data_IF_237794317609
#
_entry.id   IF_237794317609
#
_cell.length_a   1.000
_cell.length_b   1.000
_cell.length_c   1.000
_cell.angle_alpha   90.00
_cell.angle_beta   90.00
_cell.angle_gamma   90.00
#
_symmetry.space_group_name_H-M   'P 1'
#
loop_
_entity.id
_entity.type
_entity.pdbx_description
1 polymer ?
#
# COMPACT_ATOMS: atom_id res chain seq x y z
N UNK A 1 -31.09 14.41 10.33
CA UNK A 1 -30.57 13.00 10.74
C UNK A 1 -30.51 12.42 9.78
N UNK A 2 -29.13 12.49 8.83
CA UNK A 2 -28.45 11.28 8.08
C UNK A 2 -28.83 10.12 8.45
N UNK A 3 -29.27 8.91 7.16
CA UNK A 3 -28.93 8.05 7.91
C UNK A 3 -27.71 7.37 7.86
N UNK A 4 -27.65 6.41 8.88
CA UNK A 4 -25.78 6.06 8.85
C UNK A 4 -25.51 5.32 7.77
N UNK A 5 -24.02 5.29 7.52
CA UNK A 5 -23.60 4.76 6.31
C UNK A 5 -23.67 3.35 6.58
N UNK A 6 -24.19 2.78 5.41
CA UNK A 6 -23.99 1.12 4.88
C UNK A 6 -23.40 0.59 4.23
N UNK A 7 -22.26 0.29 4.31
CA UNK A 7 -21.16 -0.66 3.74
C UNK A 7 -22.46 -1.61 2.10
N UNK A 8 -22.25 -1.34 1.15
CA UNK A 8 -22.40 -1.87 0.05
C UNK A 8 -21.44 -2.77 -0.55
N UNK A 9 -21.65 -4.13 -0.77
CA UNK A 9 -20.70 -5.01 -0.74
C UNK A 9 -20.90 -5.53 -2.26
N UNK A 10 -19.58 -5.62 -3.58
CA UNK A 10 -19.55 -5.89 -4.35
C UNK A 10 -19.51 -7.06 -4.56
N UNK A 11 -20.26 -8.45 -6.04
CA UNK A 11 -20.32 -10.06 -5.99
C UNK A 11 -18.97 -10.14 -5.49
N UNK A 12 -18.97 -11.70 -4.99
CA UNK A 12 -17.01 -12.06 -4.78
C UNK A 12 -16.84 -13.05 -5.70
N UNK A 13 -17.78 -13.35 -6.11
CA UNK A 13 -17.54 -14.27 -7.36
C UNK A 13 -18.22 -14.26 -8.79
N UNK A 14 -18.03 -14.44 -10.16
CA UNK A 14 -18.45 -14.43 -11.15
C UNK A 14 -18.76 -15.83 -11.58
N UNK A 15 -19.77 -16.31 -11.01
CA UNK A 15 -20.02 -18.02 -10.86
C UNK A 15 -21.09 -17.88 -11.56
N UNK A 16 -22.09 -16.84 -10.83
CA UNK A 16 -23.74 -17.20 -10.96
C UNK A 16 -24.65 -15.87 -12.00
N UNK A 17 -25.42 -16.40 -12.54
CA UNK A 17 -26.35 -15.42 -13.45
C UNK A 17 -27.67 -14.83 -12.65
N UNK A 18 -27.65 -13.63 -12.61
CA UNK A 18 -28.69 -12.82 -11.54
C UNK A 18 -29.83 -13.03 -12.34
N UNK A 19 -30.39 -13.54 -13.41
CA UNK A 19 -31.73 -14.02 -13.82
C UNK A 19 -31.88 -15.48 -13.36
N UNK A 20 -31.44 -16.24 -13.99
CA UNK A 20 -31.90 -17.63 -14.04
C UNK A 20 -31.14 -18.50 -12.99
N UNK A 21 -29.98 -17.57 -11.76
CA UNK A 21 -29.20 -18.35 -10.99
C UNK A 21 -28.36 -19.53 -11.27
N UNK A 22 -28.41 -19.61 -12.42
CA UNK A 22 -27.64 -21.21 -12.88
C UNK A 22 -25.66 -20.31 -12.56
N UNK A 23 -25.01 -21.39 -12.40
CA UNK A 23 -23.67 -21.34 -12.00
C UNK A 23 -23.36 -21.19 -13.79
N UNK A 24 -22.17 -20.67 -13.96
CA UNK A 24 -21.72 -20.89 -15.53
C UNK A 24 -20.87 -19.90 -15.69
N UNK A 25 -19.75 -20.43 -16.42
CA UNK A 25 -18.23 -19.25 -16.39
C UNK A 25 -18.54 -18.52 -17.16
N UNK A 26 -17.41 -17.37 -17.01
CA UNK A 26 -17.91 -16.22 -18.41
C UNK A 26 -18.60 -15.38 -18.55
N UNK A 27 -19.72 -14.84 -17.23
CA UNK A 27 -20.92 -13.72 -17.07
C UNK A 27 -20.00 -12.87 -17.72
N UNK A 28 -21.47 -11.90 -18.36
CA UNK A 28 -20.99 -10.69 -18.75
C UNK A 28 -21.51 -9.54 -17.43
N UNK A 29 -21.30 -8.69 -16.99
CA UNK A 29 -21.64 -7.67 -16.73
C UNK A 29 -22.34 -6.57 -16.93
N UNK A 30 -23.34 -6.11 -15.95
CA UNK A 30 -24.46 -4.84 -16.54
C UNK A 30 -23.63 -3.73 -16.65
N UNK A 31 -23.59 -2.83 -17.96
CA UNK A 31 -22.90 -2.16 -18.56
C UNK A 31 -22.82 -0.92 -17.77
N UNK A 32 -24.09 -0.92 -16.90
CA UNK A 32 -24.18 0.30 -16.36
C UNK A 32 -23.56 0.47 -14.57
N UNK A 33 -24.07 -0.34 -14.18
CA UNK A 33 -23.79 -0.81 -12.81
C UNK A 33 -22.24 -1.96 -12.33
N UNK A 34 -22.19 -2.68 -12.92
CA UNK A 34 -21.10 -3.31 -12.83
C UNK A 34 -21.79 -4.45 -11.75
N UNK A 35 -22.65 -4.48 -10.57
CA UNK A 35 -23.34 -5.85 -9.58
C UNK A 35 -24.35 -6.89 -10.17
N UNK A 36 -24.47 -6.49 -11.45
CA UNK A 36 -25.29 -7.73 -11.96
C UNK A 36 -24.27 -8.55 -12.99
N UNK A 37 -24.64 -9.94 -12.99
CA UNK A 37 -24.16 -10.55 -14.03
C UNK A 37 -25.55 -11.35 -14.96
N UNK A 38 -24.93 -11.69 -16.19
CA UNK A 38 -25.67 -12.18 -16.93
C UNK A 38 -24.73 -13.47 -17.73
N UNK A 39 -25.75 -14.21 -17.88
CA UNK A 39 -24.96 -15.65 -19.23
C UNK A 39 -25.38 -15.51 -20.67
N UNK A 40 -26.24 -14.41 -20.59
CA UNK A 40 -27.07 -13.96 -21.87
C UNK A 40 -27.30 -12.83 -21.94
N UNK A 41 -27.76 -12.14 -23.08
CA UNK A 41 -28.53 -10.64 -23.39
C UNK A 41 -29.78 -10.97 -22.98
N UNK A 42 -30.90 -12.51 -23.38
CA UNK A 42 -31.70 -12.21 -22.91
C UNK A 42 -32.15 -12.30 -21.30
N UNK A 43 -31.47 -13.14 -20.62
CA UNK A 43 -31.38 -13.27 -18.77
C UNK A 43 -30.94 -11.89 -18.39
N UNK A 44 -30.69 -11.11 -19.12
CA UNK A 44 -29.95 -9.10 -18.86
C UNK A 44 -31.32 -8.62 -19.06
N UNK A 45 -32.29 -8.56 -20.62
CA UNK A 45 -33.34 -7.99 -20.88
C UNK A 45 -34.80 -9.08 -19.68
N UNK A 46 -34.27 -10.07 -19.42
CA UNK A 46 -35.66 -10.26 -18.49
C UNK A 46 -35.54 -9.70 -16.79
N UNK A 47 -34.32 -9.96 -16.54
CA UNK A 47 -34.16 -9.06 -15.64
C UNK A 47 -34.44 -7.58 -15.18
N UNK A 48 -33.92 -7.29 -16.14
CA UNK A 48 -34.37 -5.74 -16.40
C UNK A 48 -35.32 -5.24 -16.22
N UNK A 49 -36.38 -5.88 -17.22
CA UNK A 49 -38.10 -5.33 -16.71
C UNK A 49 -38.57 -5.71 -15.50
N UNK A 50 -38.00 -7.21 -15.29
CA UNK A 50 -38.83 -7.26 -13.85
C UNK A 50 -38.34 -6.61 -12.36
N UNK A 51 -36.59 -6.50 -12.35
CA UNK A 51 -36.74 -6.20 -10.89
C UNK A 51 -34.97 -4.91 -11.21
N UNK A 52 -34.46 -5.14 -12.29
CA UNK A 52 -33.00 -4.85 -12.12
C UNK A 52 -33.33 -3.21 -11.97
N UNK A 53 -34.01 -2.84 -13.30
CA UNK A 53 -34.25 -1.50 -13.36
C UNK A 53 -34.28 -0.02 -12.46
N UNK A 54 -35.20 -0.81 -11.64
CA UNK A 54 -34.88 0.33 -10.39
C UNK A 54 -33.78 0.25 -9.28
N UNK A 55 -33.61 -0.82 -9.20
CA UNK A 55 -31.84 -1.04 -8.34
C UNK A 55 -30.89 -0.28 -9.30
N UNK A 56 -30.49 -0.19 -10.79
CA UNK A 56 -29.51 -0.18 -11.51
C UNK A 56 -28.98 1.63 -11.63
N UNK A 57 -28.10 2.03 -10.78
CA UNK A 57 -27.71 3.23 -11.01
C UNK A 57 -26.31 3.45 -11.42
N UNK A 58 -25.55 4.17 -11.42
CA UNK A 58 -24.58 4.90 -12.45
C UNK A 58 -23.34 4.74 -11.61
N UNK A 59 -22.32 3.93 -12.20
CA UNK A 59 -21.11 3.55 -10.94
C UNK A 59 -20.05 4.27 -11.62
N UNK A 60 -19.10 5.05 -10.63
CA UNK A 60 -17.75 5.46 -11.19
C UNK A 60 -16.90 4.44 -11.03
N UNK A 61 -16.61 4.07 -11.99
CA UNK A 61 -15.37 2.88 -11.88
C UNK A 61 -13.79 3.30 -12.13
N UNK A 62 -12.92 3.24 -11.15
CA UNK A 62 -12.00 3.66 -10.60
C UNK A 62 -10.81 2.82 -10.96
N UNK A 63 -10.05 2.80 -11.38
CA UNK A 63 -8.87 1.42 -12.08
C UNK A 63 -8.05 1.79 -10.74
N UNK A 64 -7.45 0.99 -9.99
CA UNK A 64 -6.81 0.66 -9.04
C UNK A 64 -5.21 1.29 -8.99
N UNK A 65 -4.57 0.60 -10.53
CA UNK A 65 -3.58 0.85 -11.19
C UNK A 65 -3.33 2.53 -11.49
N UNK A 66 -4.33 3.04 -11.18
CA UNK A 66 -4.35 4.93 -11.26
C UNK A 66 -4.33 5.34 -10.39
N UNK A 67 -5.27 4.44 -9.32
CA UNK A 67 -5.71 5.46 -8.49
C UNK A 67 -4.88 5.22 -6.97
N UNK A 68 -4.05 3.77 -7.06
CA UNK A 68 -2.76 4.07 -5.78
C UNK A 68 -1.73 4.76 -5.57
N UNK A 69 -1.15 5.62 -6.76
CA UNK A 69 -0.81 6.66 -6.15
C UNK A 69 -1.11 7.72 -4.84
N UNK A 70 -2.21 8.04 -5.19
CA UNK A 70 -3.36 9.10 -4.55
C UNK A 70 -2.97 7.69 -2.86
N UNK A 71 -3.26 7.00 -2.51
CA UNK A 71 -3.24 6.35 -1.06
C UNK A 71 -1.55 6.21 -0.76
N UNK A 72 -0.78 6.27 -1.61
CA UNK A 72 0.75 5.98 -1.35
C UNK A 72 1.00 7.39 -0.82
N UNK A 73 0.79 8.19 -1.53
CA UNK A 73 0.73 10.25 -0.86
C UNK A 73 -0.22 10.38 0.40
N UNK A 74 -0.81 9.77 0.42
CA UNK A 74 -2.10 10.01 1.62
C UNK A 74 -1.06 8.87 3.03
N UNK A 75 -0.59 7.76 1.95
CA UNK A 75 0.76 7.13 3.29
C UNK A 75 1.61 8.08 3.66
N UNK A 76 2.17 9.10 2.85
CA UNK A 76 3.41 9.62 2.89
C UNK A 76 3.01 10.82 3.73
N UNK A 77 1.60 11.65 3.67
CA UNK A 77 1.49 12.79 4.87
C UNK A 77 1.04 12.30 6.25
N UNK A 78 0.71 10.76 6.40
CA UNK A 78 0.49 10.32 7.82
C UNK A 78 2.03 10.00 8.54
N UNK A 79 3.01 9.89 7.83
CA UNK A 79 4.71 9.84 8.29
C UNK A 79 4.96 11.01 8.61
N UNK A 80 4.40 12.38 7.90
CA UNK A 80 4.72 13.64 8.85
C UNK A 80 3.80 14.23 9.68
N UNK A 81 2.67 13.62 10.27
CA UNK A 81 1.65 13.39 11.28
C UNK A 81 2.40 14.17 12.65
N UNK A 82 2.21 15.49 13.38
CA UNK A 82 2.65 15.53 14.47
C UNK A 82 2.53 15.11 15.79
N UNK A 83 1.62 14.10 15.55
CA UNK A 83 1.34 12.64 16.64
C UNK A 83 2.08 11.83 16.48
N UNK A 84 2.94 11.71 15.85
CA UNK A 84 3.67 10.32 15.47
C UNK A 84 4.95 10.65 16.17
N UNK A 85 5.46 10.02 16.92
CA UNK A 85 6.59 10.13 17.89
C UNK A 85 7.74 9.73 16.60
N UNK A 86 8.78 10.93 17.18
CA UNK A 86 10.20 11.31 16.54
C UNK A 86 11.16 10.23 16.60
N UNK A 87 11.50 9.53 15.31
CA UNK A 87 12.47 8.60 15.55
C UNK A 87 13.76 8.87 16.44
N UNK A 88 13.91 8.09 17.17
CA UNK A 88 15.33 8.59 17.88
C UNK A 88 16.75 8.57 17.53
N UNK A 89 17.26 8.43 16.40
CA UNK A 89 18.53 8.21 15.72
C UNK A 89 17.99 9.97 14.91
N UNK A 90 17.01 10.67 15.19
CA UNK A 90 17.12 12.02 14.07
C UNK A 90 17.28 12.84 15.27
N UNK A 91 17.09 12.57 16.70
CA UNK A 91 17.85 13.32 17.71
C UNK A 91 19.16 13.15 18.45
N UNK A 92 19.79 12.23 17.70
CA UNK A 92 21.39 12.39 17.77
C UNK A 92 22.41 12.21 16.40
N UNK A 93 23.47 12.69 17.19
CA UNK A 93 24.57 12.05 15.91
C UNK A 93 24.75 11.39 15.19
N UNK A 94 25.32 10.76 14.16
CA UNK A 94 25.72 9.68 13.65
C UNK A 94 27.08 9.89 13.58
N UNK A 95 27.76 8.99 14.07
CA UNK A 95 29.23 8.72 14.44
C UNK A 95 30.20 8.25 13.09
N UNK A 96 29.35 7.48 12.20
CA UNK A 96 30.15 6.30 11.18
C UNK A 96 29.09 5.84 10.05
N UNK A 97 29.51 5.98 9.12
CA UNK A 97 28.66 5.38 7.94
C UNK A 97 28.34 4.24 8.48
N UNK A 98 26.44 3.65 8.40
CA UNK A 98 26.00 2.61 9.05
C UNK A 98 26.62 1.03 8.09
N UNK A 99 27.22 -0.03 8.92
CA UNK A 99 28.09 -0.79 8.56
C UNK A 99 27.28 -2.87 8.63
N UNK A 100 27.23 -3.16 8.12
CA UNK A 100 26.84 -4.06 8.59
C UNK A 100 27.34 -5.35 9.66
N UNK A 101 26.36 -5.45 10.80
CA UNK A 101 26.63 -5.89 12.04
C UNK A 101 26.18 -7.19 12.11
N UNK A 102 26.58 -8.50 12.99
CA UNK A 102 25.79 -9.66 12.76
C UNK A 102 25.22 -9.11 14.45
N UNK A 103 24.40 -9.85 14.99
CA UNK A 103 23.94 -10.01 16.42
C UNK A 103 23.99 -11.30 17.10
N UNK A 104 23.68 -11.34 18.07
CA UNK A 104 24.05 -12.91 19.13
C UNK A 104 22.95 -13.85 18.43
N UNK A 105 21.66 -13.74 18.03
CA UNK A 105 20.55 -14.43 17.62
C UNK A 105 21.08 -14.62 16.15
N UNK A 106 21.78 -14.43 15.65
CA UNK A 106 22.29 -14.99 14.05
C UNK A 106 22.14 -14.07 13.11
N UNK A 107 21.01 -13.04 13.53
CA UNK A 107 20.64 -12.24 12.31
C UNK A 107 21.76 -10.90 12.40
N UNK A 108 21.36 -10.39 11.10
CA UNK A 108 22.76 -8.97 10.39
C UNK A 108 21.68 -8.16 10.02
N UNK A 109 22.03 -6.79 10.50
CA UNK A 109 21.36 -5.54 9.58
C UNK A 109 22.67 -4.52 9.82
N UNK A 110 22.50 -3.03 8.97
CA UNK A 110 23.32 -2.14 8.79
C UNK A 110 22.86 -1.27 10.48
N UNK A 111 24.07 -1.18 11.01
CA UNK A 111 23.80 -0.51 12.56
C UNK A 111 23.89 1.28 12.01
N UNK A 112 23.15 1.89 12.95
CA UNK A 112 23.98 3.13 13.13
C UNK A 112 23.91 3.50 14.01
N UNK A 113 25.01 3.79 14.61
CA UNK A 113 25.76 4.40 15.85
C UNK A 113 25.35 5.87 16.27
N UNK A 114 24.52 5.61 17.52
CA UNK A 114 24.31 7.29 17.54
C UNK A 114 25.17 8.04 18.54
N UNK A 115 25.65 8.64 18.37
CA UNK A 115 26.44 9.82 19.51
C UNK A 115 25.40 10.96 20.38
N UNK A 116 26.49 11.38 20.50
CA UNK A 116 25.46 12.49 21.73
C UNK A 116 24.20 13.29 20.39
N UNK A 117 23.17 13.41 21.80
CA UNK A 117 22.28 13.97 21.22
C UNK A 117 22.19 15.38 20.83
N UNK A 118 21.61 16.14 19.81
CA UNK A 118 21.09 16.79 19.40
C UNK A 118 19.61 17.46 18.79
N UNK A 119 19.71 18.92 18.93
CA UNK A 119 18.09 18.99 18.72
C UNK A 119 17.71 18.66 17.41
N UNK A 120 16.34 18.50 17.16
CA UNK A 120 15.98 17.93 16.15
C UNK A 120 15.85 18.96 15.16
N UNK A 121 16.01 20.27 15.08
CA UNK A 121 16.08 21.00 14.10
C UNK A 121 17.78 21.12 13.37
N UNK A 122 18.71 20.41 14.23
CA UNK A 122 19.79 19.91 13.57
C UNK A 122 19.90 18.56 12.17
N UNK A 123 18.61 17.86 12.49
CA UNK A 123 18.19 16.85 11.85
C UNK A 123 18.55 16.75 10.56
N UNK A 124 18.96 15.70 9.45
CA UNK A 124 19.56 15.91 8.09
C UNK A 124 20.92 16.96 7.78
N UNK A 125 21.40 17.85 9.15
CA UNK A 125 22.34 18.55 9.13
C UNK A 125 23.72 18.15 8.79
N UNK A 126 24.67 19.08 8.17
CA UNK A 126 25.84 18.55 8.75
C UNK A 126 26.40 17.83 10.11
N UNK A 127 25.78 18.67 11.41
CA UNK A 127 26.07 18.40 12.53
C UNK A 127 25.17 17.13 12.91
N UNK A 128 24.14 16.56 12.22
CA UNK A 128 23.58 15.14 12.58
C UNK A 128 24.61 14.61 12.07
N UNK A 129 24.91 14.49 10.67
CA UNK A 129 26.28 13.60 10.31
C UNK A 129 26.77 14.26 9.26
N UNK A 130 28.00 14.52 10.04
CA UNK A 130 29.46 15.03 9.36
C UNK A 130 29.96 14.91 8.18
N UNK A 131 30.40 15.18 7.60
CA UNK A 131 31.23 14.60 6.04
C UNK A 131 32.32 14.16 6.67
N UNK A 132 33.19 14.90 7.52
CA UNK A 132 34.41 14.14 8.57
C UNK A 132 34.32 12.54 9.02
N UNK A 133 32.74 12.39 9.64
CA UNK A 133 32.01 11.02 9.64
C UNK A 133 31.36 10.36 8.68
N UNK A 134 32.13 10.25 6.88
CA UNK A 134 31.30 10.16 5.93
C UNK A 134 29.94 10.66 5.49
N UNK A 135 29.23 11.31 6.41
CA UNK A 135 28.18 11.43 6.04
C UNK A 135 28.38 12.96 4.99
N UNK A 136 27.60 12.28 4.03
CA UNK A 136 27.16 12.99 2.66
C UNK A 136 25.79 13.94 2.25
N UNK A 137 25.50 15.01 1.44
CA UNK A 137 24.40 15.09 1.64
C UNK A 137 23.57 14.36 1.32
N UNK A 138 23.60 13.56 -0.10
CA UNK A 138 23.17 12.22 -0.60
C UNK A 138 22.86 11.09 0.56
N UNK A 139 23.92 10.73 1.36
CA UNK A 139 23.83 9.81 1.82
C UNK A 139 22.81 10.46 3.14
N UNK A 140 22.98 11.50 3.83
CA UNK A 140 21.71 12.15 5.06
C UNK A 140 20.51 12.41 4.43
N UNK A 141 20.22 12.65 3.26
CA UNK A 141 18.98 12.50 3.06
C UNK A 141 18.30 11.29 2.78
N UNK A 142 19.15 10.42 2.32
CA UNK A 142 18.90 9.13 2.32
C UNK A 142 18.30 8.10 3.74
N UNK A 143 19.31 8.32 4.28
CA UNK A 143 18.95 8.22 6.13
C UNK A 143 18.10 8.60 6.66
N UNK A 144 17.60 9.90 6.49
CA UNK A 144 16.87 10.61 6.90
C UNK A 144 15.42 10.06 6.32
N UNK A 145 15.23 10.08 5.38
CA UNK A 145 14.04 9.32 4.74
C UNK A 145 13.92 8.49 4.97
N UNK A 146 14.83 7.33 5.38
CA UNK A 146 14.15 5.90 5.99
C UNK A 146 13.83 6.08 7.24
N UNK A 147 14.77 6.83 7.59
CA UNK A 147 14.45 7.02 9.47
C UNK A 147 12.92 7.53 9.60
N UNK A 148 12.04 9.11 9.06
CA UNK A 148 11.02 8.81 8.97
C UNK A 148 9.81 8.07 8.41
N UNK A 149 10.01 7.27 7.54
CA UNK A 149 9.72 6.47 6.87
C UNK A 149 9.28 5.23 7.81
N UNK A 150 10.24 5.07 8.97
CA UNK A 150 9.81 3.76 9.85
C UNK A 150 8.70 3.58 10.85
N UNK A 151 8.13 1.87 10.45
CA UNK A 151 7.42 2.02 12.02
C UNK A 151 5.86 2.37 11.27
N UNK A 152 4.70 2.10 12.45
CA UNK A 152 3.60 2.73 12.03
C UNK A 152 2.85 2.01 10.69
N UNK A 153 3.30 0.95 9.92
CA UNK A 153 2.71 0.42 8.71
C UNK A 153 1.21 -0.06 8.70
N UNK A 154 0.93 -0.49 9.93
CA UNK A 154 -0.30 -1.11 10.78
C UNK A 154 -1.52 -0.17 10.57
N UNK A 155 -1.28 0.56 11.50
CA UNK A 155 -2.28 2.03 11.13
C UNK A 155 -1.92 2.82 10.24
N UNK A 156 -1.10 3.36 9.71
CA UNK A 156 -1.30 3.60 7.86
C UNK A 156 -2.19 2.95 6.83
N UNK A 157 -1.98 1.74 7.02
CA UNK A 157 -2.65 1.02 5.78
C UNK A 157 -3.87 0.28 6.54
N UNK A 158 -4.60 0.36 7.63
CA UNK A 158 -5.90 0.58 8.23
C UNK A 158 -6.56 1.64 7.73
N UNK A 159 -5.79 2.97 8.05
CA UNK A 159 -6.18 4.17 7.56
C UNK A 159 -7.06 4.37 6.33
N UNK A 160 -5.97 3.91 5.66
CA UNK A 160 -6.29 3.86 3.71
C UNK A 160 -7.14 2.64 3.40
N UNK A 161 -7.72 2.06 3.59
CA UNK A 161 -8.11 0.99 3.60
C UNK A 161 -9.54 1.04 4.21
N UNK A 162 -9.96 2.35 5.99
CA UNK A 162 -11.25 2.34 6.05
C UNK A 162 -11.23 3.88 5.50
N UNK A 163 -10.93 4.61 4.92
CA UNK A 163 -10.75 5.68 3.70
C UNK A 163 -11.90 5.36 2.65
N UNK A 164 -10.72 4.16 1.77
CA UNK A 164 -11.66 3.48 0.94
C UNK A 164 -13.01 3.06 1.16
N UNK A 165 -13.20 2.24 2.24
CA UNK A 165 -13.95 1.51 2.84
C UNK A 165 -15.55 2.48 2.77
N UNK A 166 -15.45 3.81 3.50
CA UNK A 166 -16.04 5.06 3.79
C UNK A 166 -16.53 5.76 3.05
N UNK A 167 -15.35 6.02 1.67
CA UNK A 167 -16.09 6.84 0.88
C UNK A 167 -16.56 6.14 -0.61
N UNK A 168 -15.89 5.36 -0.80
CA UNK A 168 -16.58 4.42 -1.66
C UNK A 168 -17.38 3.27 -1.88
N UNK A 169 -17.39 2.75 -0.89
CA UNK A 169 -18.64 1.83 -0.64
C UNK A 169 -19.40 1.86 0.03
N UNK A 170 -19.71 2.47 0.66
CA UNK A 170 -21.00 3.74 1.15
C UNK A 170 -21.87 4.11 0.46
N UNK A 171 -21.15 4.52 -0.37
CA UNK A 171 -21.98 5.27 -1.84
C UNK A 171 -22.82 4.30 -2.78
N UNK A 172 -24.31 4.94 -3.17
CA UNK A 172 -25.41 4.17 -3.39
C UNK A 172 -25.93 5.29 -4.60
N UNK A 173 -26.82 4.62 -5.66
CA UNK A 173 -27.28 5.36 -6.80
C UNK A 173 -28.06 3.96 -7.53
N UNK A 174 -29.34 5.04 -7.62
CA UNK A 174 -30.82 4.32 -8.70
C UNK A 174 -30.86 5.45 -9.35
N UNK A 175 -31.75 4.35 -10.33
CA UNK A 175 -32.35 5.46 -11.56
C UNK A 175 -32.89 6.74 -11.21
N UNK A 176 -32.59 7.63 -12.49
CA UNK A 176 -32.96 8.78 -12.13
C UNK A 176 -32.42 9.73 -11.35
N UNK A 177 -31.46 9.11 -10.02
CA UNK A 177 -30.64 9.50 -9.09
C UNK A 177 -29.55 10.75 -9.57
N UNK A 178 -29.33 11.58 -9.22
CA UNK A 178 -27.82 12.78 -9.42
C UNK A 178 -26.88 11.91 -8.54
N UNK A 179 -26.75 10.68 -7.87
CA UNK A 179 -25.94 10.32 -6.95
C UNK A 179 -25.07 9.43 -7.63
N UNK A 180 -24.13 8.91 -7.55
CA UNK A 180 -23.34 7.94 -8.09
C UNK A 180 -22.28 7.33 -7.13
N UNK A 181 -22.68 5.42 -7.41
CA UNK A 181 -21.86 4.60 -6.72
C UNK A 181 -20.48 4.79 -7.38
N UNK A 182 -19.53 5.22 -6.15
CA UNK A 182 -17.89 4.93 -6.25
C UNK A 182 -17.63 2.70 -6.13
N UNK A 183 -16.72 2.65 -7.40
CA UNK A 183 -16.31 1.26 -7.08
C UNK A 183 -14.72 1.03 -7.45
N UNK A 184 -13.97 0.28 -6.96
CA UNK A 184 -12.73 0.24 -8.12
C UNK A 184 -12.69 -1.14 -8.36
N UNK A 185 -12.45 -1.40 -9.86
CA UNK A 185 -11.94 -2.11 -10.64
C UNK A 185 -10.13 -2.15 -11.20
N UNK A 186 -9.71 -3.26 -11.25
CA UNK A 186 -8.48 -3.19 -12.17
C UNK A 186 -8.84 -3.63 -13.28
N UNK A 187 -8.02 -2.85 -13.92
CA UNK A 187 -8.68 -3.23 -15.60
C UNK A 187 -9.71 -2.48 -15.85
N UNK A 188 -10.43 -4.01 -16.48
CA UNK A 188 -11.96 -4.11 -16.86
C UNK A 188 -12.38 -4.60 -15.62
N UNK A 189 -11.99 -5.05 -14.94
CA UNK A 189 -12.27 -6.19 -13.49
C UNK A 189 -12.50 -5.27 -11.93
N UNK A 190 -14.52 -5.59 -11.65
CA UNK A 190 -14.21 -4.94 -10.66
C UNK A 190 -13.45 -5.39 -9.28
N UNK A 191 -13.11 -5.04 -8.28
CA UNK A 191 -12.55 -5.15 -6.70
C UNK A 191 -13.52 -5.89 -6.35
N UNK A 192 -13.43 -7.16 -5.59
CA UNK A 192 -14.89 -7.74 -5.44
C UNK A 192 -13.92 -7.95 -3.86
N UNK A 193 -12.70 -7.86 -3.35
CA UNK A 193 -12.38 -7.61 -2.17
C UNK A 193 -10.72 -6.63 -1.82
N UNK A 194 -10.81 -6.27 -1.24
CA UNK A 194 -9.65 -5.52 -0.48
C UNK A 194 -9.19 -5.48 0.86
N UNK A 195 -8.25 -5.25 1.44
CA UNK A 195 -8.00 -5.26 3.07
C UNK A 195 -6.21 -5.33 3.33
N UNK A 196 -6.21 -6.18 4.22
CA UNK A 196 -4.82 -6.14 4.83
C UNK A 196 -4.12 -7.47 4.89
N UNK A 197 -2.61 -7.87 4.70
CA UNK A 197 -2.32 -8.41 4.70
C UNK A 197 -1.36 -8.37 5.71
N UNK A 198 -0.51 -9.22 6.39
CA UNK A 198 0.45 -9.49 7.62
C UNK A 198 1.02 -10.80 7.05
N UNK A 199 2.92 -10.62 6.65
CA UNK A 199 3.50 -11.44 6.56
C UNK A 199 4.68 -11.06 6.95
N UNK A 200 5.97 -11.92 5.81
CA UNK A 200 7.31 -11.35 6.23
C UNK A 200 8.13 -11.23 4.51
N UNK A 201 8.80 -10.39 4.02
CA UNK A 201 8.90 -10.00 3.02
C UNK A 201 10.73 -10.56 3.02
N UNK A 202 11.44 -11.02 1.35
CA UNK A 202 12.59 -11.08 1.31
C UNK A 202 13.28 -10.38 1.30
N UNK A 203 14.40 -9.85 2.33
CA UNK A 203 15.51 -8.73 2.54
C UNK A 203 16.62 -8.84 2.78
N UNK A 204 17.64 -8.36 2.17
CA UNK A 204 19.26 -8.51 2.91
C UNK A 204 19.44 -7.60 3.76
N UNK A 205 20.36 -8.64 4.76
CA UNK A 205 21.07 -7.42 5.75
C UNK A 205 21.52 -6.11 5.80
N UNK A 206 21.87 -5.94 4.34
CA UNK A 206 22.53 -4.56 4.13
C UNK A 206 21.96 -3.75 3.73
N UNK A 207 20.12 -3.86 3.62
CA UNK A 207 19.23 -3.23 3.21
C UNK A 207 18.22 -3.02 4.77
N UNK A 208 18.53 -3.57 5.94
CA UNK A 208 17.82 -3.87 6.88
C UNK A 208 18.42 -3.03 8.02
N UNK A 209 17.93 -1.95 8.87
CA UNK A 209 18.47 -1.08 9.75
C UNK A 209 18.50 -1.71 10.93
N UNK A 210 19.29 -1.69 11.84
CA UNK A 210 19.93 -1.53 13.36
C UNK A 210 20.30 -0.60 14.54
N UNK A 211 20.05 -0.21 14.88
CA UNK A 211 20.15 0.92 16.32
C UNK A 211 21.45 0.74 17.49
N UNK A 212 22.64 1.58 17.77
CA UNK A 212 23.29 1.48 18.83
C UNK A 212 23.57 2.80 19.47
N UNK A 213 23.53 3.07 21.19
CA UNK A 213 23.46 4.32 21.25
C UNK A 213 24.84 4.05 22.33
N UNK A 214 25.62 3.43 22.26
CA UNK A 214 26.69 3.01 22.94
C UNK A 214 26.53 2.17 24.33
N UNK A 215 25.14 1.87 24.81
CA UNK A 215 24.65 0.80 25.52
C UNK A 215 24.11 -0.21 25.38
N UNK A 216 23.38 0.02 24.34
CA UNK A 216 21.86 -0.82 23.33
C UNK A 216 21.69 -1.03 22.32
N UNK A 217 21.66 -2.39 21.81
CA UNK A 217 21.38 -2.25 20.20
C UNK A 217 19.55 -2.85 20.50
N UNK A 218 18.94 -2.24 19.22
CA UNK A 218 18.10 -2.30 18.70
C UNK A 218 17.60 -2.70 17.74
N UNK A 219 16.50 -3.36 16.96
CA UNK A 219 16.10 -3.45 15.46
C UNK A 219 15.48 -2.16 15.33
N UNK A 220 15.47 -1.95 13.52
CA UNK A 220 14.89 -1.54 13.18
C UNK A 220 13.70 -2.29 12.75
N UNK A 221 12.50 -1.36 11.71
CA UNK A 221 11.46 -2.31 10.81
C UNK A 221 11.51 -3.82 10.81
N UNK A 222 10.88 -4.72 11.46
CA UNK A 222 11.19 -6.04 11.08
C UNK A 222 10.71 -6.57 9.54
N UNK A 223 11.13 -6.99 8.56
CA UNK A 223 11.03 -7.32 7.95
C UNK A 223 10.06 -9.17 7.81
N UNK A 224 10.18 -9.54 8.82
CA UNK A 224 9.30 -10.87 9.53
C UNK A 224 7.84 -10.42 9.71
N UNK A 225 7.67 -9.41 10.11
CA UNK A 225 5.99 -8.40 10.89
C UNK A 225 5.88 -7.58 9.87
N UNK A 226 5.70 -7.69 8.89
CA UNK A 226 5.46 -6.70 7.40
C UNK A 226 4.05 -6.64 7.47
N UNK A 227 3.63 -5.21 6.90
CA UNK A 227 2.09 -5.18 6.15
C UNK A 227 2.05 -4.88 4.74
N UNK A 228 0.18 -5.40 4.15
CA UNK A 228 0.51 -4.27 2.75
C UNK A 228 -1.10 -4.40 2.57
N UNK A 229 -1.72 -3.66 1.49
CA UNK A 229 -2.67 -3.44 1.07
C UNK A 229 -3.28 -4.74 0.08
N UNK A 230 -3.51 -5.96 0.03
CA UNK A 230 -3.97 -6.18 -1.05
C UNK A 230 -5.46 -5.78 -1.91
N UNK A 231 -5.49 -6.27 -2.91
CA UNK A 231 -6.87 -5.99 -3.77
C UNK A 231 -7.43 -7.29 -4.42
N UNK A 232 -8.28 -7.82 -4.40
CA UNK A 232 -8.77 -8.92 -5.34
C UNK A 232 -9.95 -8.80 -6.01
N UNK A 233 -9.75 -8.91 -7.46
CA UNK A 233 -10.71 -8.60 -8.14
C UNK A 233 -11.90 -10.05 -8.20
N UNK A 234 -12.95 -9.86 -8.94
CA UNK A 234 -13.70 -10.81 -8.81
C UNK A 234 -13.82 -12.12 -9.92
N UNK A 235 -12.43 -11.88 -10.23
CA UNK A 235 -11.92 -12.92 -11.36
C UNK A 235 -10.93 -13.85 -10.69
N UNK A 236 -10.79 -13.16 -9.49
CA UNK A 236 -9.29 -13.95 -8.64
C UNK A 236 -8.33 -13.72 -8.79
N UNK A 237 -7.74 -12.40 -9.69
CA UNK A 237 -6.62 -11.80 -9.56
C UNK A 237 -6.09 -10.85 -8.15
N UNK A 238 -5.52 -10.80 -7.93
CA UNK A 238 -4.79 -10.10 -6.50
C UNK A 238 -3.47 -9.23 -7.25
N UNK A 239 -3.40 -8.24 -6.92
CA UNK A 239 -2.86 -6.77 -6.99
C UNK A 239 -2.42 -6.35 -5.40
N UNK A 240 -1.19 -6.11 -5.09
CA UNK A 240 -0.58 -5.61 -4.15
C UNK A 240 0.01 -4.25 -3.99
N UNK A 241 -0.38 -3.48 -2.75
CA UNK A 241 -0.01 -2.19 -2.96
C UNK A 241 1.11 -2.21 -1.42
N UNK A 242 2.11 -2.17 -1.05
CA UNK A 242 2.85 -2.14 -0.72
C UNK A 242 3.82 -0.48 -0.25
N UNK A 243 3.61 0.40 0.74
CA UNK A 243 4.20 1.37 1.70
C UNK A 243 5.36 1.39 2.08
N UNK A 244 5.72 0.18 2.79
CA UNK A 244 6.82 0.02 4.02
C UNK A 244 8.24 -0.57 3.45
N UNK A 245 8.04 -0.83 2.07
CA UNK A 245 9.25 -1.23 1.82
C UNK A 245 10.54 -0.35 1.42
N UNK A 246 10.35 0.53 1.08
CA UNK A 246 11.14 1.67 1.38
C UNK A 246 12.42 1.90 2.61
N UNK A 247 12.20 1.63 3.66
CA UNK A 247 12.89 1.53 4.96
C UNK A 247 13.59 0.54 4.78
N UNK A 248 13.40 -0.53 3.51
CA UNK A 248 14.38 -1.81 3.29
C UNK A 248 14.90 -1.43 1.80
N UNK A 249 15.16 -0.35 1.43
CA UNK A 249 16.20 -0.11 0.60
C UNK A 249 15.02 -0.48 -0.93
N UNK A 250 14.10 -0.56 -1.03
CA UNK A 250 12.79 -1.08 -2.42
C UNK A 250 12.29 0.59 -2.64
N UNK A 251 13.16 1.23 -3.49
CA UNK A 251 12.80 2.97 -3.83
C UNK A 251 11.95 3.05 -4.45
N UNK A 252 11.17 2.51 -5.20
CA UNK A 252 10.20 2.55 -6.30
C UNK A 252 8.94 3.71 -5.70
N UNK A 253 9.16 4.65 -6.34
CA UNK A 253 8.26 6.22 -5.36
C UNK A 253 7.57 6.59 -7.00
N UNK A 254 6.55 7.18 -6.63
CA UNK A 254 5.35 7.71 -7.35
C UNK A 254 5.58 9.26 -7.23
N UNK A 255 5.53 9.98 -7.98
CA UNK A 255 5.25 11.57 -8.30
C UNK A 255 4.31 11.94 -8.29
N UNK A 256 3.74 12.85 -6.80
CA UNK A 256 2.77 13.19 -6.50
C UNK A 256 2.15 14.34 -7.20
N UNK A 257 2.74 15.69 -7.68
CA UNK A 257 1.95 16.55 -8.33
C UNK A 257 0.73 16.30 -9.13
N UNK A 258 0.73 15.03 -10.15
CA UNK A 258 -0.58 15.02 -10.75
C UNK A 258 -1.44 14.84 -10.25
N UNK A 259 -1.55 14.16 -8.83
CA UNK A 259 -2.77 13.43 -7.84
C UNK A 259 -2.93 14.34 -6.59
N UNK A 260 -2.17 15.55 -6.39
CA UNK A 260 -2.73 16.67 -5.45
C UNK A 260 -2.75 17.86 -6.09
N UNK A 261 -2.63 18.18 -7.42
CA UNK A 261 -2.39 19.72 -7.89
C UNK A 261 -4.03 20.32 -7.76
N UNK A 262 -4.90 19.69 -7.64
CA UNK A 262 -6.27 19.91 -8.07
C UNK A 262 -7.40 20.04 -6.32
N UNK A 263 -6.52 19.16 -5.29
CA UNK A 263 -6.71 18.69 -4.03
C UNK A 263 -5.98 19.91 -2.84
N UNK A 264 -7.17 20.20 -1.52
CA UNK A 264 -6.33 20.58 -0.42
C UNK A 264 -5.70 19.51 0.50
N UNK A 265 -5.41 20.00 1.80
CA UNK A 265 -4.71 19.33 2.72
C UNK A 265 -3.47 18.46 2.02
N UNK A 266 -2.38 19.01 1.70
CA UNK A 266 -1.25 18.29 1.79
C UNK A 266 -0.13 19.45 2.30
N UNK A 267 0.93 19.10 2.70
CA UNK A 267 1.85 19.91 3.06
C UNK A 267 3.20 20.01 1.56
N UNK A 268 3.38 21.80 1.87
CA UNK A 268 4.71 21.68 1.18
C UNK A 268 5.54 21.02 0.83
N UNK A 269 5.72 20.52 -0.38
CA UNK A 269 7.37 19.81 -1.03
C UNK A 269 7.03 18.38 -0.79
N UNK A 270 5.91 17.49 -0.83
CA UNK A 270 5.50 16.26 -1.11
C UNK A 270 5.69 16.13 -2.41
N UNK A 271 6.54 15.97 -2.90
CA UNK A 271 7.00 15.44 -4.03
C UNK A 271 6.80 14.15 -4.75
N UNK A 272 7.16 13.39 -3.85
CA UNK A 272 7.25 11.93 -3.93
C UNK A 272 7.08 11.05 -2.55
N UNK A 273 5.97 9.88 -2.81
CA UNK A 273 6.05 9.46 -2.22
C UNK A 273 5.93 7.51 -2.75
N UNK A 274 6.59 6.59 -1.82
CA UNK A 274 6.75 5.10 -1.32
C UNK A 274 5.76 4.60 -1.84
N UNK A 275 5.93 3.85 -3.46
CA UNK A 275 4.90 2.58 -3.63
C UNK A 275 5.57 1.47 -4.39
N UNK A 276 5.43 0.09 -3.72
CA UNK A 276 5.65 -1.19 -4.60
C UNK A 276 4.29 -1.40 -4.84
N UNK A 277 3.74 -1.30 -5.96
CA UNK A 277 2.36 -1.76 -6.59
C UNK A 277 2.96 -2.96 -7.65
N UNK A 278 2.46 -3.83 -7.00
CA UNK A 278 2.53 -5.10 -7.75
C UNK A 278 1.56 -5.71 -8.16
N UNK A 279 1.07 -5.51 -9.57
CA UNK A 279 0.73 -5.63 -10.44
C UNK A 279 0.42 -6.93 -11.52
N UNK A 280 -0.68 -7.16 -12.09
CA UNK A 280 -0.38 -8.24 -13.52
C UNK A 280 0.71 -8.65 -14.05
N UNK A 281 1.17 -7.47 -14.14
CA UNK A 281 2.72 -7.61 -15.05
C UNK A 281 3.87 -7.94 -14.07
N UNK A 282 3.86 -7.49 -13.21
CA UNK A 282 4.84 -7.39 -11.84
C UNK A 282 4.78 -8.79 -11.29
N UNK A 283 3.83 -8.84 -11.40
CA UNK A 283 3.58 -10.67 -10.26
C UNK A 283 4.16 -11.82 -11.76
N UNK A 284 4.01 -11.52 -12.73
CA UNK A 284 4.24 -12.46 -14.22
C UNK A 284 6.36 -12.33 -13.93
N UNK A 285 6.73 -11.46 -14.01
CA UNK A 285 7.56 -11.29 -14.31
C UNK A 285 9.21 -11.18 -13.24
N UNK A 286 8.84 -10.32 -11.86
CA UNK A 286 9.65 -10.69 -11.08
C UNK A 286 9.20 -11.79 -9.53
N UNK A 287 10.26 -11.97 -8.87
CA UNK A 287 9.90 -13.03 -8.07
C UNK A 287 9.40 -12.73 -7.08
N UNK A 288 8.27 -13.56 -6.67
CA UNK A 288 8.01 -13.31 -5.27
C UNK A 288 8.77 -13.26 -3.86
N UNK A 289 8.60 -11.84 -3.42
CA UNK A 289 9.26 -11.21 -2.53
C UNK A 289 8.48 -11.56 -0.90
N UNK A 290 7.24 -11.48 -1.63
CA UNK A 290 6.41 -11.86 0.03
C UNK A 290 5.93 -13.02 0.24
N UNK A 291 5.78 -13.39 1.42
CA UNK A 291 5.05 -14.07 2.43
C UNK A 291 3.83 -14.09 3.09
N UNK A 292 3.19 -14.16 2.68
CA UNK A 292 1.79 -13.85 3.79
C UNK A 292 1.34 -14.94 4.93
N UNK A 293 1.02 -14.77 6.08
CA UNK A 293 0.57 -15.83 6.93
C UNK A 293 -0.58 -15.34 7.53
N UNK A 294 -1.06 -14.32 7.25
CA UNK A 294 -2.38 -13.58 7.89
C UNK A 294 -2.94 -12.61 7.09
N UNK A 295 -4.40 -12.31 6.35
CA UNK A 295 -4.78 -11.58 5.84
C UNK A 295 -6.11 -11.34 6.57
N UNK A 296 -7.00 -9.81 6.48
CA UNK A 296 -8.11 -9.55 7.03
C UNK A 296 -9.14 -8.78 5.54
N UNK A 297 -9.99 -9.25 5.11
CA UNK A 297 -11.06 -8.39 4.29
C UNK A 297 -11.90 -7.20 4.96
N UNK A 298 -10.93 -5.76 4.62
CA UNK A 298 -11.72 -4.79 5.36
C UNK A 298 -12.92 -4.99 4.30
N UNK A 299 -13.44 -4.53 3.33
CA UNK A 299 -14.54 -4.38 2.78
C UNK A 299 -15.33 -5.71 3.05
N UNK A 300 -15.12 -6.60 3.37
CA UNK A 300 -16.25 -7.61 4.16
C UNK A 300 -16.36 -7.27 5.62
N UNK A 301 -15.45 -6.77 6.49
CA UNK A 301 -15.72 -6.66 8.20
C UNK A 301 -16.74 -6.11 8.79
N UNK A 302 -17.82 -6.72 9.59
CA UNK A 302 -19.06 -5.97 9.58
C UNK A 302 -18.53 -5.34 10.65
N UNK A 303 -17.44 -5.62 11.74
CA UNK A 303 -16.92 -4.51 12.44
C UNK A 303 -16.27 -3.28 12.55
N UNK A 304 -15.50 -3.14 11.25
CA UNK A 304 -15.03 -1.76 10.69
C UNK A 304 -16.00 -1.74 9.78
N UNK A 305 -17.04 -2.22 8.85
CA UNK A 305 -18.38 -1.61 8.76
C UNK A 305 -19.02 -0.76 9.79
N UNK A 306 -19.45 -1.66 10.92
CA UNK A 306 -20.35 -0.75 11.97
C UNK A 306 -19.29 0.54 12.06
N UNK A 307 -18.15 0.14 12.51
CA UNK A 307 -17.11 1.57 12.72
C UNK A 307 -16.93 2.89 11.56
N UNK A 308 -17.17 2.57 10.61
CA UNK A 308 -17.27 3.82 9.60
C UNK A 308 -18.70 4.22 9.69
N UNK A 309 -19.43 4.19 10.67
CA UNK A 309 -20.83 4.41 10.23
C UNK A 309 -20.85 6.49 10.39
N UNK A 310 -20.33 6.70 11.28
CA UNK A 310 -20.41 8.14 11.60
C UNK A 310 -19.13 8.95 11.13
N UNK A 311 -18.22 7.91 10.27
CA UNK A 311 -17.38 9.11 9.63
C UNK A 311 -17.60 10.43 8.86
N UNK A 312 -18.87 10.17 8.86
CA UNK A 312 -19.01 11.66 8.04
C UNK A 312 -19.07 13.00 9.36
N UNK A 313 -19.44 12.69 10.19
CA UNK A 313 -19.49 13.70 11.10
C UNK A 313 -18.40 13.50 12.52
N UNK A 314 -17.65 12.25 12.05
CA UNK A 314 -16.54 12.45 13.00
C UNK A 314 -16.61 10.70 13.18
N UNK A 315 -15.61 10.38 14.43
CA UNK A 315 -15.67 9.28 14.56
C UNK A 315 -15.80 8.98 16.17
N UNK A 316 -16.97 8.42 16.97
CA UNK A 316 -17.60 8.08 18.23
C UNK A 316 -16.69 7.60 19.10
N UNK A 317 -16.52 7.57 20.33
CA UNK A 317 -16.11 6.31 21.40
C UNK A 317 -16.09 4.79 20.85
N UNK A 318 -17.35 4.68 20.54
CA UNK A 318 -17.42 3.27 20.14
C UNK A 318 -16.87 2.60 18.70
N UNK A 319 -16.80 3.89 17.39
CA UNK A 319 -16.37 3.71 16.23
C UNK A 319 -14.68 3.06 16.57
N UNK A 320 -13.77 3.99 17.87
CA UNK A 320 -12.57 3.72 17.82
C UNK A 320 -12.39 3.14 18.78
N UNK A 321 -13.14 2.08 19.75
CA UNK A 321 -12.95 1.08 20.07
C UNK A 321 -12.98 -0.43 19.09
N UNK A 322 -14.22 -0.24 18.04
CA UNK A 322 -14.33 -1.21 16.92
C UNK A 322 -12.57 -0.92 16.49
N UNK A 323 -12.23 -0.21 15.99
CA UNK A 323 -10.83 -0.14 14.93
C UNK A 323 -9.74 -0.16 16.06
N UNK A 324 -9.56 0.12 17.36
CA UNK A 324 -8.47 -0.29 17.62
C UNK A 324 -8.35 -1.53 18.48
N UNK A 325 -10.03 -2.65 18.78
CA UNK A 325 -9.78 -4.24 18.81
C UNK A 325 -9.51 -4.97 17.73
N UNK A 326 -9.89 -3.97 16.26
CA UNK A 326 -9.16 -4.89 15.12
C UNK A 326 -7.72 -4.67 15.25
N UNK A 327 -6.88 -3.40 15.17
CA UNK A 327 -5.43 -3.54 15.22
C UNK A 327 -5.13 -4.30 16.47
N UNK A 328 -5.28 -4.47 17.73
CA UNK A 328 -4.97 -5.38 18.48
C UNK A 328 -4.64 -6.54 17.93
N UNK A 329 -6.10 -6.97 17.59
CA UNK A 329 -6.37 -8.35 17.23
C UNK A 329 -5.59 -8.65 15.80
N UNK A 330 -5.18 -7.84 14.81
CA UNK A 330 -4.55 -8.43 13.42
C UNK A 330 -3.32 -8.12 14.02
N UNK A 331 -3.15 -6.83 14.60
CA UNK A 331 -1.68 -6.48 14.90
C UNK A 331 -0.94 -7.42 15.91
N UNK A 332 -1.27 -8.55 16.44
CA UNK A 332 -0.65 -9.49 17.78
C UNK A 332 0.78 -10.12 17.23
N UNK A 333 1.48 -9.53 18.15
CA UNK A 333 2.81 -9.54 18.10
C UNK A 333 3.91 -8.36 17.53
N UNK A 334 3.05 -7.42 17.55
CA UNK A 334 3.89 -6.25 16.77
C UNK A 334 3.48 -4.97 18.42
N UNK A 335 4.60 -4.32 18.44
CA UNK A 335 4.89 -3.26 19.06
C UNK A 335 3.25 -2.24 18.69
N UNK A 336 2.67 -2.13 20.56
CA UNK A 336 1.37 -0.73 19.89
C UNK A 336 1.93 0.05 19.51
N UNK A 337 1.15 1.00 18.84
CA UNK A 337 1.23 2.21 18.44
C UNK A 337 1.63 3.20 19.77
N UNK A 338 2.60 4.14 19.62
CA UNK A 338 2.94 4.66 20.72
C UNK A 338 1.23 6.05 21.07
N UNK A 339 0.86 6.09 19.95
CA UNK A 339 -0.79 7.04 20.26
C UNK A 339 -1.44 5.96 19.71
N UNK A 340 -2.45 5.63 20.24
CA UNK A 340 -4.21 4.53 19.94
C UNK A 340 -5.07 5.60 18.98
N UNK A 341 -4.39 6.85 19.00
CA UNK A 341 -5.11 7.60 18.52
C UNK A 341 -4.78 7.70 16.44
N UNK A 342 -3.43 7.78 16.68
CA UNK A 342 -2.80 7.90 15.14
C UNK A 342 -4.08 7.15 13.96
N UNK A 343 -4.30 6.15 13.94
CA UNK A 343 -5.03 5.23 13.16
C UNK A 343 -6.49 5.72 12.41
N UNK A 344 -7.25 6.36 13.90
CA UNK A 344 -8.35 7.76 13.65
C UNK A 344 -7.79 9.02 12.93
N UNK A 345 -6.91 9.83 13.66
CA UNK A 345 -6.52 10.94 12.63
C UNK A 345 -6.23 10.73 11.65
N UNK A 346 -5.15 9.32 11.14
CA UNK A 346 -5.48 9.22 9.78
C UNK A 346 -6.30 8.91 9.00
N UNK A 347 -7.14 8.37 9.27
CA UNK A 347 -9.00 8.14 8.77
C UNK A 347 -9.20 8.94 8.59
N UNK A 348 -9.67 10.35 9.09
CA UNK A 348 -10.13 11.12 9.31
C UNK A 348 -9.92 12.57 7.75
N UNK A 349 -7.99 12.31 7.94
CA UNK A 349 -7.36 12.86 7.36
C UNK A 349 -7.54 12.38 5.60
N UNK A 350 -7.78 11.50 5.45
CA UNK A 350 -7.97 10.21 4.22
C UNK A 350 -9.03 10.70 3.78
N UNK A 351 -10.25 11.04 4.86
CA UNK A 351 -11.94 10.96 3.80
C UNK A 351 -11.83 12.32 3.43
N UNK A 352 -11.29 13.41 4.01
CA UNK A 352 -11.39 14.77 3.86
C UNK A 352 -11.01 14.85 2.38
N UNK A 353 -9.40 14.31 2.20
CA UNK A 353 -8.66 14.39 0.90
C UNK A 353 -9.62 13.13 -0.48
N UNK A 354 -10.33 11.95 0.04
CA UNK A 354 -10.57 11.20 -0.74
C UNK A 354 -11.93 11.65 -0.91
N UNK A 355 -12.83 12.55 -0.40
CA UNK A 355 -14.33 13.41 -0.33
C UNK A 355 -13.83 13.61 -1.47
N UNK A 356 -13.26 15.24 -1.23
CA UNK A 356 -12.75 15.80 -2.39
C UNK A 356 -12.25 15.50 -3.80
N UNK A 357 -11.68 14.76 -3.58
CA UNK A 357 -10.79 13.97 -5.17
C UNK A 357 -12.12 12.96 -5.50
N UNK A 358 -13.47 12.54 -5.13
CA UNK A 358 -14.16 11.76 -5.65
C UNK A 358 -15.09 12.61 -6.14
N UNK A 359 -15.82 13.89 -5.18
CA UNK A 359 -16.51 14.88 -5.28
C UNK A 359 -16.19 15.98 -6.55
N UNK A 360 -14.96 16.13 -6.81
CA UNK A 360 -14.48 16.82 -7.85
C UNK A 360 -14.16 16.02 -9.05
N UNK A 361 -14.12 15.09 -9.07
CA UNK A 361 -13.56 13.72 -10.15
C UNK A 361 -12.34 13.67 -10.17
N UNK A 362 -11.40 14.20 -9.66
CA UNK A 362 -9.86 14.25 -9.93
C UNK A 362 -9.52 13.27 -10.81
N UNK A 363 -10.15 12.12 -10.25
CA UNK A 363 -9.47 11.03 -11.01
C UNK A 363 -9.56 10.57 -12.19
N UNK A 364 -10.07 11.71 -13.26
CA UNK A 364 -10.69 11.61 -14.43
C UNK A 364 -10.11 11.99 -15.37
N UNK A 365 -8.63 12.90 -14.65
CA UNK A 365 -7.59 13.60 -14.97
C UNK A 365 -6.04 13.43 -15.18
N UNK A 366 -6.22 12.07 -13.64
CA UNK A 366 -4.81 11.54 -13.46
C UNK A 366 -3.92 10.62 -15.12
N UNK A 367 -2.98 10.49 -14.45
CA UNK A 367 -1.65 9.73 -15.29
C UNK A 367 -2.94 8.86 -15.69
N UNK A 368 -2.84 8.04 -16.65
CA UNK A 368 -3.24 5.89 -17.02
C UNK A 368 -1.95 5.43 -16.52
N UNK A 369 -0.73 5.92 -17.00
CA UNK A 369 0.82 5.46 -16.55
C UNK A 369 0.99 6.24 -15.31
N UNK A 370 0.90 5.79 -14.34
CA UNK A 370 1.89 6.79 -13.06
C UNK A 370 3.28 7.39 -13.27
N UNK A 371 3.69 8.00 -12.91
CA UNK A 371 5.08 8.99 -13.31
C UNK A 371 5.71 7.90 -11.78
N UNK A 372 6.76 7.47 -12.34
CA UNK A 372 7.42 6.56 -11.25
C UNK A 372 8.96 7.30 -11.15
N UNK A 373 9.73 7.29 -10.13
CA UNK A 373 11.11 7.55 -9.87
C UNK A 373 11.83 6.24 -8.88
N UNK A 374 12.94 6.04 -8.96
CA UNK A 374 14.41 5.40 -7.91
C UNK A 374 14.75 6.17 -7.51
N UNK A 375 14.57 6.22 -6.41
CA UNK A 375 15.42 7.03 -5.15
C UNK A 375 16.96 5.99 -4.66
N UNK A 376 17.22 5.75 -5.48
CA UNK A 376 18.49 4.94 -4.84
C UNK A 376 19.57 5.16 -4.20
N UNK A 377 20.78 4.07 -3.64
CA UNK A 377 21.80 4.24 -2.93
C UNK A 377 22.54 5.62 -3.16
N UNK A 378 23.08 6.21 -2.27
CA UNK A 378 24.48 6.73 -2.93
C UNK A 378 25.53 5.74 -3.74
N UNK A 379 25.83 5.55 -4.66
CA UNK A 379 27.40 4.86 -5.20
C UNK A 379 26.20 3.36 -5.70
N UNK A 380 25.48 3.30 -5.13
CA UNK A 380 24.44 1.86 -5.92
C UNK A 380 24.49 1.77 -7.58
N UNK A 381 24.85 2.59 -8.37
CA UNK A 381 24.91 2.21 -9.74
C UNK A 381 26.57 1.85 -9.80
N UNK A 382 27.61 2.58 -9.04
CA UNK A 382 28.94 2.30 -9.23
C UNK A 382 29.48 0.63 -9.35
N UNK A 383 29.00 -0.12 -8.69
CA UNK A 383 29.73 -1.68 -8.29
C UNK A 383 29.00 -2.42 -9.47
N UNK A 384 28.81 -2.84 -10.33
CA UNK A 384 28.64 -3.66 -11.66
C UNK A 384 29.37 -2.69 -12.81
N UNK A 385 29.94 -3.59 -13.17
CA UNK A 385 31.13 -3.46 -14.73
C UNK A 385 29.56 -3.87 -15.60
N UNK A 386 29.82 -2.99 -16.74
CA UNK A 386 28.77 -3.52 -18.02
C UNK A 386 29.23 -4.87 -18.16
N UNK A 387 30.20 -6.01 -18.26
CA UNK A 387 30.04 -7.11 -18.40
C UNK A 387 29.48 -8.04 -17.39
N UNK A 388 29.74 -7.88 -16.07
CA UNK A 388 28.96 -8.18 -14.90
C UNK A 388 27.36 -7.94 -15.07
N UNK A 389 27.35 -7.25 -15.57
CA UNK A 389 24.95 -6.49 -15.39
C UNK A 389 25.20 -7.15 -17.10
N UNK A 390 26.02 -7.32 -18.23
CA UNK A 390 25.34 -8.21 -19.45
C UNK A 390 25.31 -9.67 -19.30
N UNK A 391 26.39 -10.19 -18.18
CA UNK A 391 26.03 -11.75 -18.48
C UNK A 391 25.30 -12.24 -17.15
N UNK A 392 24.60 -11.09 -15.80
CA UNK A 392 23.61 -11.62 -15.49
C UNK A 392 22.48 -11.38 -16.39
N UNK A 393 22.26 -10.49 -16.89
CA UNK A 393 21.04 -9.99 -17.82
C UNK A 393 21.02 -11.78 -19.00
N UNK A 394 21.78 -12.03 -19.48
CA UNK A 394 21.79 -13.16 -20.19
C UNK A 394 21.35 -14.18 -19.63
N UNK A 395 22.16 -14.31 -18.26
CA UNK A 395 21.13 -15.07 -17.53
C UNK A 395 19.64 -15.66 -16.76
N UNK A 396 19.57 -14.27 -16.37
CA UNK A 396 18.19 -13.65 -16.78
C UNK A 396 17.48 -14.25 -17.56
N UNK A 397 17.38 -13.60 -18.75
CA UNK A 397 16.54 -13.94 -19.64
C UNK A 397 16.77 -15.34 -20.15
N UNK A 398 17.62 -16.24 -19.94
CA UNK A 398 17.49 -17.35 -20.44
C UNK A 398 16.57 -18.40 -19.16
N UNK A 399 16.55 -18.11 -17.97
CA UNK A 399 15.75 -18.33 -16.60
C UNK A 399 14.18 -18.19 -16.97
N UNK A 400 14.04 -17.00 -17.32
CA UNK A 400 12.30 -15.94 -17.67
C UNK A 400 12.27 -16.96 -19.03
N UNK A 401 13.48 -17.26 -20.21
CA UNK A 401 12.39 -17.99 -21.03
C UNK A 401 12.18 -19.26 -21.46
N UNK A 402 12.81 -20.17 -19.63
CA UNK A 402 12.40 -21.79 -19.55
C UNK A 402 11.41 -21.45 -18.91
N UNK A 403 10.82 -20.68 -17.64
CA UNK A 403 10.25 -20.79 -17.09
C UNK A 403 8.50 -20.18 -18.32
N UNK A 404 8.73 -18.92 -19.15
CA UNK A 404 7.49 -18.56 -20.06
C UNK A 404 7.06 -19.78 -21.17
N UNK A 405 8.03 -20.26 -21.47
CA UNK A 405 7.92 -21.75 -21.90
C UNK A 405 7.35 -22.96 -21.34
N UNK A 406 6.79 -22.96 -19.60
CA UNK A 406 6.79 -23.84 -18.87
C UNK A 406 7.92 -25.49 -18.83
N UNK A 407 9.07 -24.56 -18.97
CA UNK A 407 9.84 -26.16 -18.93
C UNK A 407 10.59 -25.71 -16.89
N UNK A 408 10.07 -25.00 -17.13
CA UNK A 408 10.32 -24.70 -14.78
C UNK A 408 9.24 -24.55 -14.30
N UNK A 409 9.02 -24.80 -13.12
CA UNK A 409 7.93 -24.20 -12.04
C UNK A 409 8.48 -23.04 -11.90
N UNK A 410 7.26 -22.30 -11.27
CA UNK A 410 7.42 -21.00 -10.25
C UNK A 410 8.96 -21.26 -9.04
N UNK A 411 8.64 -22.15 -8.16
CA UNK A 411 9.56 -21.97 -7.17
C UNK A 411 10.67 -22.27 -7.93
N UNK A 412 11.25 -23.13 -8.91
CA UNK A 412 12.63 -23.10 -9.33
C UNK A 412 13.18 -21.81 -10.22
N UNK A 413 12.32 -21.41 -10.98
CA UNK A 413 12.68 -20.19 -11.49
C UNK A 413 12.82 -18.56 -10.37
N UNK A 414 12.37 -19.14 -9.27
CA UNK A 414 12.56 -17.94 -8.30
C UNK A 414 13.89 -18.60 -7.31
N UNK A 415 13.77 -19.80 -6.75
CA UNK A 415 15.14 -20.21 -6.73
C UNK A 415 16.39 -20.14 -7.33
N UNK A 416 16.31 -20.36 -8.57
CA UNK A 416 17.57 -19.97 -9.81
C UNK A 416 17.71 -18.47 -9.71
N UNK A 417 16.86 -17.42 -9.91
CA UNK A 417 16.94 -16.28 -9.52
C UNK A 417 17.71 -15.58 -8.53
N UNK A 418 17.06 -16.05 -7.63
CA UNK A 418 18.16 -15.57 -6.05
C UNK A 418 19.39 -15.71 -6.32
N UNK A 419 19.75 -17.46 -6.68
CA UNK A 419 21.55 -17.43 -6.84
C UNK A 419 21.87 -16.81 -7.65
N UNK A 420 21.41 -15.88 -9.08
CA UNK A 420 22.07 -14.67 -10.01
C UNK A 420 22.11 -13.34 -9.47
N UNK A 421 21.41 -12.92 -7.97
CA UNK A 421 21.60 -12.18 -7.01
C UNK A 421 22.67 -11.98 -5.68
N UNK A 422 23.02 -13.32 -5.53
CA UNK A 422 24.17 -13.43 -4.57
C UNK A 422 25.50 -13.07 -5.17
#
# INVERSE_FOLDING_TARGET
>A
MDQPLAVHLPPENLDQCSHCLVKKPNLSFCSACAEATYCSTECQKLHWEKEHKQACGKTDRIDIGTFYPLLAILAETARFHGLRPTHPALSHRITAPPAVVGFPDGSAAKVVELGPEIPMDDAMSERWWSTAAGGTDQARRKLFARLIKEGEVLPIVTSLCLGLLATMYTTTSSRGSRSRRVRLQYKSCPISDFGIAKGSFEVKCQDQLAYFNGNMFWKGQDPDDHYWIYFKTVRGEEIILDIGLFTFNFCTMVSAEPYISDLSDFPPGLDYAPAFFRDRLLAKNVIQIHTERKRISVLRNEKLGLAIRHSVEGFEAADCELIQEFLNDFGEGTAPSPDERLPIVYTLKNLNVLREALGKRTWTKWPKSPPLAIDSDPHERDYSTAEEDDAWFKNLKKWTKKYKSGKVSRATYDTAIRKLSK
#
